data_IF_896209626557
#
_entry.id   IF_896209626557
#
_cell.length_a   1.000
_cell.length_b   1.000
_cell.length_c   1.000
_cell.angle_alpha   90.00
_cell.angle_beta   90.00
_cell.angle_gamma   90.00
#
_symmetry.space_group_name_H-M   'P 1'
#
loop_
_entity.id
_entity.type
_entity.pdbx_description
1 polymer ?
#
# COMPACT_ATOMS: atom_id res chain seq x y z
N UNK A 1 14.76 -4.69 -13.84
CA UNK A 1 13.75 -5.84 -12.74
C UNK A 1 12.37 -5.04 -12.87
N UNK A 2 11.31 -5.94 -12.65
CA UNK A 2 9.92 -5.28 -13.12
C UNK A 2 9.46 -5.40 -11.18
N UNK A 3 8.44 -4.46 -11.13
CA UNK A 3 8.09 -3.88 -9.75
C UNK A 3 7.50 -5.07 -8.88
N UNK A 4 8.04 -5.14 -7.71
CA UNK A 4 7.55 -6.01 -6.26
C UNK A 4 7.04 -5.91 -5.34
N UNK A 5 6.38 -6.48 -4.97
CA UNK A 5 5.41 -6.06 -3.23
C UNK A 5 5.54 -7.12 -2.75
N UNK A 6 5.91 -6.79 -0.88
CA UNK A 6 6.44 -7.72 -0.08
C UNK A 6 5.87 -7.67 1.55
N UNK A 7 5.54 -8.21 2.55
CA UNK A 7 5.01 -7.69 3.47
C UNK A 7 6.66 -7.72 4.49
N UNK A 8 7.04 -6.28 5.16
CA UNK A 8 7.44 -5.77 5.81
C UNK A 8 8.01 -6.43 7.40
N UNK A 9 6.66 -7.01 7.83
CA UNK A 9 6.86 -7.41 9.11
C UNK A 9 5.47 -8.08 8.66
N UNK A 10 5.61 -9.13 9.01
CA UNK A 10 4.86 -10.43 9.97
C UNK A 10 5.40 -10.52 11.37
N UNK A 11 5.27 -10.07 12.21
CA UNK A 11 6.02 -10.58 13.82
C UNK A 11 4.98 -11.93 13.83
N UNK A 12 5.32 -13.06 13.44
CA UNK A 12 4.73 -14.42 14.48
C UNK A 12 4.44 -14.46 15.77
N UNK A 13 3.86 -14.22 16.71
CA UNK A 13 3.90 -13.97 17.43
C UNK A 13 3.35 -12.62 18.49
N UNK A 14 3.22 -11.48 18.38
CA UNK A 14 2.47 -10.10 18.20
C UNK A 14 1.55 -10.17 18.03
N UNK A 15 0.96 -9.29 19.39
CA UNK A 15 -0.39 -8.70 19.58
C UNK A 15 -1.08 -8.80 17.66
N UNK A 16 -2.21 -8.93 17.35
CA UNK A 16 -2.59 -8.90 16.08
C UNK A 16 -2.43 -7.44 15.32
N UNK A 17 -2.11 -7.12 14.29
CA UNK A 17 -2.29 -6.13 13.45
C UNK A 17 -3.50 -5.21 14.21
N UNK A 18 -3.85 -4.02 13.95
CA UNK A 18 -4.34 -2.59 14.21
C UNK A 18 -5.32 -2.66 13.02
N UNK A 19 -4.43 -2.40 11.92
CA UNK A 19 -4.40 -2.05 10.39
C UNK A 19 -2.96 -2.46 9.29
N UNK A 20 -3.34 -2.55 7.94
CA UNK A 20 -2.57 -2.64 7.29
C UNK A 20 -2.30 -1.18 6.46
N UNK A 21 -1.10 -0.69 5.96
CA UNK A 21 -0.57 0.36 5.11
C UNK A 21 -0.07 -0.15 4.16
N UNK A 22 -0.22 0.64 2.99
CA UNK A 22 0.04 -0.18 1.45
C UNK A 22 1.26 1.12 1.02
N UNK A 23 2.35 0.67 1.47
CA UNK A 23 3.40 1.74 0.64
C UNK A 23 3.57 1.66 -0.48
N UNK A 24 3.41 2.42 -1.19
CA UNK A 24 3.77 2.92 -2.78
C UNK A 24 5.28 3.21 -2.64
N UNK A 25 6.60 2.63 -2.92
CA UNK A 25 8.23 3.19 -2.85
C UNK A 25 8.28 4.41 -4.07
N UNK A 26 8.85 4.80 -4.12
CA UNK A 26 9.48 5.79 -5.08
C UNK A 26 10.68 5.03 -6.16
N UNK A 27 10.73 5.24 -7.52
CA UNK A 27 10.92 4.70 -8.17
C UNK A 27 12.27 4.60 -7.81
N UNK A 28 13.17 5.15 -7.15
CA UNK A 28 14.91 4.95 -6.81
C UNK A 28 14.77 4.63 -5.17
N UNK A 29 13.96 4.31 -4.49
CA UNK A 29 14.12 4.24 -2.99
C UNK A 29 14.47 2.56 -3.21
N UNK A 30 15.81 2.49 -2.33
CA UNK A 30 16.53 1.48 -1.42
C UNK A 30 15.54 1.32 -0.41
N UNK A 31 15.19 0.02 0.09
CA UNK A 31 14.55 -0.50 1.20
C UNK A 31 15.06 -0.02 2.54
N UNK A 32 16.36 0.40 2.67
CA UNK A 32 16.70 1.27 3.72
C UNK A 32 15.92 2.88 3.88
N UNK A 33 15.46 3.54 2.86
CA UNK A 33 15.17 4.91 2.95
C UNK A 33 13.17 4.69 3.56
N UNK A 34 13.00 3.18 2.95
CA UNK A 34 11.37 3.16 3.64
C UNK A 34 11.46 2.29 5.37
N UNK A 35 12.84 1.70 5.35
CA UNK A 35 12.91 1.79 7.26
C UNK A 35 12.52 2.34 8.36
N UNK A 36 12.41 3.63 8.25
CA UNK A 36 11.89 4.56 9.11
C UNK A 36 10.20 4.64 9.12
N UNK A 37 9.24 4.87 7.83
CA UNK A 37 8.11 4.73 8.20
C UNK A 37 7.69 3.34 8.48
N UNK A 38 8.60 2.13 7.98
CA UNK A 38 7.59 1.09 8.34
C UNK A 38 8.26 0.52 9.67
N UNK A 39 9.30 1.26 10.88
CA UNK A 39 9.43 1.01 11.92
C UNK A 39 8.49 1.86 12.38
N UNK A 40 8.06 3.04 11.75
CA UNK A 40 7.24 3.44 12.58
C UNK A 40 5.52 3.17 12.44
N UNK A 41 5.07 2.79 11.44
CA UNK A 41 3.87 1.77 11.39
C UNK A 41 3.87 0.60 12.22
N UNK A 42 4.78 0.05 12.26
CA UNK A 42 4.75 -1.57 13.11
C UNK A 42 4.94 -0.38 14.27
N UNK A 43 5.51 0.17 15.28
CA UNK A 43 5.38 0.47 16.20
C UNK A 43 4.29 1.00 16.79
N UNK A 44 2.93 1.52 16.10
CA UNK A 44 2.10 1.61 15.90
C UNK A 44 1.37 0.37 15.71
N UNK A 45 1.43 -0.88 16.00
CA UNK A 45 0.58 -2.16 15.53
C UNK A 45 0.49 -2.14 14.40
N UNK A 46 0.44 -1.54 12.95
CA UNK A 46 0.22 -1.58 11.62
C UNK A 46 1.32 -2.60 10.79
N UNK A 47 0.48 -3.57 10.21
CA UNK A 47 1.09 -4.47 9.00
C UNK A 47 1.70 -3.43 8.05
N UNK A 48 2.97 -3.74 7.19
CA UNK A 48 3.22 -2.88 6.44
C UNK A 48 3.40 -4.06 4.83
N UNK A 49 2.52 -3.65 3.80
CA UNK A 49 2.74 -4.46 3.00
C UNK A 49 3.72 -3.23 2.30
N UNK A 50 4.35 -3.36 1.20
CA UNK A 50 5.55 -2.49 0.51
C UNK A 50 5.32 -2.78 -0.90
N UNK A 51 4.88 -1.92 -2.04
CA UNK A 51 5.30 -2.01 -3.08
C UNK A 51 6.17 -0.85 -4.10
N UNK A 52 7.25 -1.53 -4.32
CA UNK A 52 8.61 -0.92 -5.06
C UNK A 52 7.63 -1.06 -6.85
N UNK A 53 7.75 0.16 -7.18
CA UNK A 53 7.59 0.60 -8.65
C UNK A 53 8.76 0.74 -9.51
N UNK A 54 8.98 -0.26 -10.32
CA UNK A 54 10.45 0.29 -10.93
C UNK A 54 10.27 0.94 -11.94
N UNK A 55 11.04 2.03 -12.41
CA UNK A 55 10.76 2.74 -13.78
C UNK A 55 9.82 2.20 -14.53
N UNK A 56 10.40 1.43 -15.34
CA UNK A 56 10.42 0.50 -16.53
C UNK A 56 8.85 0.04 -16.24
N UNK A 57 8.16 -0.46 -14.97
CA UNK A 57 6.78 -0.96 -15.14
C UNK A 57 6.05 0.49 -15.06
N UNK A 58 6.32 1.63 -14.52
CA UNK A 58 5.48 2.70 -15.30
C UNK A 58 5.05 3.30 -16.56
N UNK A 59 5.70 2.72 -17.57
CA UNK A 59 5.58 2.62 -18.82
C UNK A 59 4.73 1.40 -19.78
N UNK A 60 4.70 -0.05 -18.85
CA UNK A 60 4.03 -0.97 -19.29
C UNK A 60 2.55 -1.05 -18.32
N UNK A 61 1.59 -0.87 -18.88
CA UNK A 61 0.11 -0.48 -18.17
C UNK A 61 0.00 -2.35 -17.57
N UNK A 62 0.55 -3.23 -18.46
CA UNK A 62 0.01 -4.41 -18.45
C UNK A 62 0.59 -4.98 -16.53
N UNK A 63 1.98 -4.57 -16.59
CA UNK A 63 3.09 -4.72 -15.33
C UNK A 63 2.58 -3.88 -14.20
N UNK A 64 1.99 -2.77 -14.71
CA UNK A 64 1.46 -2.14 -13.29
C UNK A 64 -0.06 -2.97 -13.27
N UNK A 65 -1.12 -3.10 -13.89
CA UNK A 65 -2.38 -3.69 -13.70
C UNK A 65 -2.00 -5.44 -13.06
N UNK A 66 -0.66 -5.78 -13.08
CA UNK A 66 -0.54 -7.56 -12.77
C UNK A 66 0.07 -7.48 -11.01
N UNK A 67 0.86 -6.01 -11.14
CA UNK A 67 1.55 -5.67 -9.68
C UNK A 67 -0.01 -5.25 -8.63
N UNK A 68 -1.21 -4.07 -9.49
CA UNK A 68 -2.25 -3.81 -8.84
C UNK A 68 -3.22 -5.34 -8.34
N UNK A 69 -3.21 -6.03 -9.41
CA UNK A 69 -4.21 -7.51 -8.83
C UNK A 69 -3.38 -8.07 -7.70
N UNK A 70 -1.90 -7.57 -7.65
CA UNK A 70 -1.39 -8.71 -6.71
C UNK A 70 -1.62 -8.28 -5.40
N UNK A 71 -1.56 -6.83 -5.16
CA UNK A 71 -1.60 -5.84 -4.26
C UNK A 71 -3.12 -6.49 -3.60
N UNK A 72 -4.31 -5.84 -4.45
CA UNK A 72 -5.38 -6.24 -4.05
C UNK A 72 -5.59 -7.67 -3.67
N UNK A 73 -4.82 -8.70 -4.57
CA UNK A 73 -5.16 -10.34 -3.59
C UNK A 73 -4.72 -10.38 -2.56
N UNK A 74 -3.24 -9.79 -1.92
CA UNK A 74 -2.78 -9.97 -0.65
C UNK A 74 -3.65 -9.63 0.69
N UNK A 75 -4.43 -7.60 -0.23
CA UNK A 75 -5.25 -7.42 1.17
C UNK A 75 -6.47 -8.37 1.57
N UNK A 76 -7.54 -8.74 0.05
CA UNK A 76 -8.40 -9.33 0.23
C UNK A 76 -8.07 -10.69 0.85
N UNK A 77 -7.39 -11.40 1.37
CA UNK A 77 -7.10 -12.33 1.92
C UNK A 77 -7.06 -11.92 3.76
N UNK A 78 -6.17 -10.77 3.76
CA UNK A 78 -6.25 -10.68 4.99
C UNK A 78 -7.53 -9.95 5.49
N UNK A 79 -8.31 -9.44 4.92
CA UNK A 79 -9.34 -8.21 5.55
C UNK A 79 -10.34 -9.69 5.06
N UNK A 80 -10.75 -10.57 4.41
CA UNK A 80 -11.65 -11.85 4.77
C UNK A 80 -11.37 -12.81 5.92
N UNK A 81 -10.30 -12.60 6.42
CA UNK A 81 -10.08 -13.56 7.99
C UNK A 81 -10.20 -12.31 8.57
N UNK A 82 -10.10 -11.28 8.40
CA UNK A 82 -10.36 -10.40 9.58
C UNK A 82 -10.50 -9.00 8.97
N UNK A 83 -11.64 -8.24 8.82
CA UNK A 83 -11.70 -6.95 8.62
C UNK A 83 -10.91 -5.64 9.40
N UNK A 84 -9.74 -5.19 8.32
CA UNK A 84 -9.09 -4.33 9.22
C UNK A 84 -8.42 -3.32 7.89
N UNK A 85 -8.84 -2.15 8.90
CA UNK A 85 -8.36 -0.90 8.28
C UNK A 85 -7.44 -0.65 7.55
N UNK A 86 -7.47 0.00 6.00
CA UNK A 86 -6.38 -0.38 5.67
C UNK A 86 -6.57 1.42 4.31
N UNK A 87 -4.94 1.67 4.62
CA UNK A 87 -4.50 2.99 4.39
C UNK A 87 -3.65 3.09 3.17
N UNK A 88 -3.92 3.60 2.21
CA UNK A 88 -2.62 3.59 0.94
C UNK A 88 -1.53 4.75 1.05
N UNK A 89 -0.55 4.51 1.02
CA UNK A 89 0.42 5.86 0.94
C UNK A 89 1.28 5.74 -0.12
N UNK A 90 1.27 6.48 -0.88
CA UNK A 90 2.45 6.68 -1.88
C UNK A 90 3.00 7.83 -2.06
N UNK A 91 4.83 7.92 -2.00
CA UNK A 91 5.33 8.66 -2.36
C UNK A 91 6.26 8.83 -3.32
N UNK A 92 5.92 9.98 -4.05
CA UNK A 92 6.53 10.87 -5.37
C UNK A 92 5.26 10.40 -6.25
N UNK A 93 5.59 11.42 -7.54
CA UNK A 93 4.53 11.11 -8.89
C UNK A 93 4.76 9.50 -9.32
N UNK A 94 5.96 9.06 -9.70
CA UNK A 94 6.34 7.63 -10.16
C UNK A 94 5.05 6.24 -9.62
N UNK A 95 5.30 6.00 -8.31
CA UNK A 95 4.39 5.23 -7.28
C UNK A 95 2.76 5.52 -7.58
N UNK A 96 2.18 6.72 -7.81
CA UNK A 96 1.01 7.17 -7.49
C UNK A 96 0.27 6.55 -8.92
N UNK A 97 1.36 6.08 -10.04
CA UNK A 97 0.54 5.26 -10.72
C UNK A 97 -0.08 4.01 -10.96
N UNK A 98 0.93 3.11 -9.78
CA UNK A 98 0.36 2.03 -9.20
C UNK A 98 -0.77 2.02 -8.30
N UNK A 99 -0.94 3.12 -7.07
CA UNK A 99 -1.92 3.46 -6.55
C UNK A 99 -2.93 3.68 -6.94
N UNK A 100 -3.11 4.61 -8.19
CA UNK A 100 -4.38 4.95 -8.94
C UNK A 100 -4.75 3.44 -9.60
N UNK A 101 -3.55 3.04 -10.29
CA UNK A 101 -4.41 1.73 -10.72
C UNK A 101 -4.98 0.97 -10.04
N UNK A 102 -4.58 1.01 -8.65
CA UNK A 102 -5.17 -0.60 -7.56
C UNK A 102 -6.70 0.26 -7.66
N UNK A 103 -6.70 1.85 -7.01
CA UNK A 103 -7.93 2.48 -6.97
C UNK A 103 -8.85 2.21 -8.08
N UNK A 104 -8.32 1.99 -9.51
CA UNK A 104 -8.90 2.11 -10.45
C UNK A 104 -10.23 0.81 -10.44
N UNK A 105 -9.05 -0.35 -10.47
CA UNK A 105 -9.27 -1.93 -10.14
C UNK A 105 -10.64 -1.62 -9.24
N UNK A 106 -10.10 -1.04 -8.10
CA UNK A 106 -11.67 -1.19 -7.04
C UNK A 106 -12.74 -0.87 -7.50
N UNK A 107 -13.03 0.50 -8.10
CA UNK A 107 -13.89 0.91 -8.34
C UNK A 107 -14.26 0.42 -9.75
N UNK A 108 -13.74 0.39 -10.95
CA UNK A 108 -14.30 -0.31 -12.24
C UNK A 108 -14.10 -1.64 -11.79
N UNK A 109 -15.27 -2.60 -11.41
CA UNK A 109 -15.26 -4.30 -11.14
C UNK A 109 -14.14 -4.84 -11.65
N UNK A 110 -13.25 -4.80 -10.82
CA UNK A 110 -11.70 -6.22 -10.79
C UNK A 110 -12.09 -7.07 -12.24
N UNK A 111 -11.77 -6.98 -13.41
CA UNK A 111 -12.33 -7.47 -14.30
C UNK A 111 -12.06 -9.14 -14.41
N UNK A 112 -13.01 -9.62 -13.82
CA UNK A 112 -12.95 -10.97 -13.57
C UNK A 112 -12.31 -11.67 -12.48
N UNK A 113 -11.04 -10.64 -12.22
CA UNK A 113 -9.60 -11.45 -11.29
C UNK A 113 -10.09 -11.70 -9.76
N UNK A 114 -11.28 -10.99 -9.45
CA UNK A 114 -11.79 -10.94 -8.01
C UNK A 114 -13.40 -10.63 -8.08
N UNK A 115 -14.25 -11.76 -6.53
CA UNK A 115 -15.39 -11.65 -6.72
C UNK A 115 -15.60 -9.55 -6.50
N UNK A 116 -16.70 -9.81 -7.13
CA UNK A 116 -17.30 -8.12 -6.89
C UNK A 116 -17.62 -7.60 -5.35
N UNK A 117 -18.13 -8.93 -4.51
CA UNK A 117 -18.15 -9.04 -2.82
C UNK A 117 -16.82 -8.43 -2.51
N UNK A 118 -15.77 -9.18 -2.63
CA UNK A 118 -14.32 -8.93 -2.34
C UNK A 118 -13.90 -7.97 -2.59
N UNK A 119 -14.07 -7.13 -3.62
CA UNK A 119 -13.44 -5.90 -3.92
C UNK A 119 -14.52 -4.86 -2.88
N UNK A 120 -15.49 -4.84 -3.01
CA UNK A 120 -16.72 -4.45 -2.03
C UNK A 120 -16.10 -4.35 -0.93
N UNK A 121 -15.89 -5.69 0.17
CA UNK A 121 -15.82 -5.83 1.18
C UNK A 121 -13.91 -5.28 1.45
N UNK A 122 -13.29 -4.97 0.37
CA UNK A 122 -11.72 -4.78 0.80
C UNK A 122 -12.44 -2.63 0.45
N UNK A 123 -12.82 -1.97 -0.10
CA UNK A 123 -13.26 -0.92 -0.25
C UNK A 123 -13.80 0.04 0.85
N UNK A 124 -14.64 -1.56 1.57
CA UNK A 124 -15.34 -0.54 2.89
C UNK A 124 -14.29 -0.71 3.96
N UNK A 125 -13.11 -1.50 3.69
CA UNK A 125 -12.20 -1.30 4.64
C UNK A 125 -11.25 -0.46 4.69
N UNK A 126 -11.21 0.78 3.47
CA UNK A 126 -10.13 1.79 3.00
C UNK A 126 -10.77 2.78 3.80
N UNK A 127 -9.72 3.27 5.00
CA UNK A 127 -9.60 4.53 5.78
C UNK A 127 -9.01 5.68 5.24
N UNK A 128 -8.46 5.45 4.69
CA UNK A 128 -7.54 6.93 4.03
C UNK A 128 -6.47 6.05 2.67
N UNK A 129 -6.07 8.08 2.40
CA UNK A 129 -4.73 8.05 1.34
C UNK A 129 -4.32 8.63 1.63
N UNK A 130 -2.48 8.42 1.81
CA UNK A 130 -1.90 9.48 2.20
C UNK A 130 -0.58 9.55 0.68
N UNK A 131 -1.34 10.86 -0.17
CA UNK A 131 -0.59 11.29 -1.17
C UNK A 131 1.00 12.49 -0.69
N UNK A 132 1.87 11.93 -1.01
CA UNK A 132 2.65 12.96 -0.63
C UNK A 132 3.69 13.27 -1.99
N UNK A 133 3.54 15.24 -2.16
CA UNK A 133 4.35 15.72 -3.62
C UNK A 133 6.04 14.96 -3.31
N UNK A 134 6.37 14.76 -4.90
CA UNK A 134 7.65 14.22 -4.83
C UNK A 134 9.20 15.10 -3.97
N UNK A 135 8.46 16.65 -3.53
CA UNK A 135 9.83 17.44 -2.78
C UNK A 135 9.59 16.88 -1.20
N UNK A 136 8.36 16.07 -0.68
CA UNK A 136 8.16 16.34 0.70
C UNK A 136 9.32 14.53 1.34
N UNK A 137 9.84 14.02 0.80
CA UNK A 137 10.81 13.32 1.50
C UNK A 137 11.83 13.85 2.48
N UNK A 138 11.41 14.64 3.38
CA UNK A 138 12.21 14.94 4.31
C UNK A 138 11.59 14.54 6.07
N UNK A 139 11.91 14.84 7.15
CA UNK A 139 11.30 14.28 8.65
C UNK A 139 9.92 15.34 8.62
N UNK A 140 9.65 15.90 7.72
CA UNK A 140 8.01 16.67 7.42
C UNK A 140 6.80 15.09 6.69
N UNK A 141 7.17 14.83 6.06
CA UNK A 141 6.58 13.46 5.47
C UNK A 141 6.48 12.61 6.81
N UNK A 142 7.58 12.42 7.37
CA UNK A 142 7.17 11.54 8.77
C UNK A 142 6.20 12.16 9.98
N UNK A 143 6.13 13.46 10.08
CA UNK A 143 5.22 14.18 10.59
C UNK A 143 3.94 13.97 9.99
N UNK A 144 3.72 13.97 8.84
CA UNK A 144 2.45 14.20 8.04
C UNK A 144 1.98 12.26 7.98
N UNK A 145 2.19 11.53 7.77
CA UNK A 145 2.08 10.28 8.32
C UNK A 145 1.76 9.83 9.85
N UNK A 146 1.98 10.81 10.91
CA UNK A 146 2.05 10.27 12.05
C UNK A 146 1.09 11.02 12.52
N UNK A 147 0.35 12.26 11.68
CA UNK A 147 -0.96 12.84 11.97
C UNK A 147 -1.77 12.48 11.57
N UNK A 148 -1.74 11.31 10.30
CA UNK A 148 -3.13 10.30 9.67
C UNK A 148 -3.36 9.62 10.31
N UNK A 149 -2.38 8.89 11.30
CA UNK A 149 -2.63 7.02 11.53
C UNK A 149 -3.00 7.90 12.84
N UNK A 150 -2.46 8.82 13.96
CA UNK A 150 -3.44 8.80 15.27
C UNK A 150 -4.81 9.36 15.27
N UNK A 151 -5.51 9.95 13.92
CA UNK A 151 -7.08 9.57 13.30
C UNK A 151 -7.79 8.13 13.31
N UNK A 152 -7.37 7.13 13.10
CA UNK A 152 -7.23 5.57 12.90
C UNK A 152 -7.30 5.04 14.11
#
# INVERSE_FOLDING_TARGET
>A
MWGRFYWSRKEEGKERAKGIIVLFAWLSSQDDQLKPYVDLYGSRGWDCLICHVDFLTLFFPEKITGLAYGIIGELIKEIKFRPLPVVFAAFSAGSKGCFFKVLQLLEGKCAGQFSQDDCGLLRECICGQILTPALWISLMGLAFCLCFINQF
#
